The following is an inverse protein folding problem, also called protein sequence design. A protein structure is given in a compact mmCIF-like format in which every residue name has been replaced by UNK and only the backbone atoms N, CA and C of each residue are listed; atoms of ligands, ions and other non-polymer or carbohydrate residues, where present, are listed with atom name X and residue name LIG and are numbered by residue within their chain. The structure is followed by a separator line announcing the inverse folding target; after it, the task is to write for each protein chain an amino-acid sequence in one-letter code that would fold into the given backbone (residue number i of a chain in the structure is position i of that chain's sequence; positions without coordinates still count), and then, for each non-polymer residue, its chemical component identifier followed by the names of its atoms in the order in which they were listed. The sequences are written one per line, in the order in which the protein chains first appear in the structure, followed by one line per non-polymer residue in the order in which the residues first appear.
data_IF_035101518211
#
_entry.id   IF_035101518211
#
_cell.length_a   1.000
_cell.length_b   1.000
_cell.length_c   1.000
_cell.angle_alpha   90.00
_cell.angle_beta   90.00
_cell.angle_gamma   90.00
#
_symmetry.space_group_name_H-M   'P 1'
#
loop_
_entity.id
_entity.type
_entity.pdbx_description
1 polymer ?
#
# COMPACT_ATOMS: atom_id res chain seq x y z
N UNK A 1 48.90 16.67 -36.77
CA UNK A 1 48.52 16.77 -34.91
C UNK A 1 47.01 17.28 -35.01
N UNK A 2 46.56 15.97 -33.94
CA UNK A 2 45.33 15.49 -34.58
C UNK A 2 44.22 16.19 -34.14
N UNK A 3 42.82 15.97 -34.19
CA UNK A 3 41.57 17.20 -34.03
C UNK A 3 41.28 16.09 -32.90
N UNK A 4 41.22 17.09 -31.95
CA UNK A 4 40.58 16.65 -30.33
C UNK A 4 38.98 15.90 -29.77
N UNK A 5 39.18 14.97 -30.33
CA UNK A 5 38.02 14.20 -29.93
C UNK A 5 37.96 14.55 -28.49
N UNK A 6 36.64 15.12 -28.04
CA UNK A 6 36.17 15.30 -26.78
C UNK A 6 36.33 13.67 -25.61
N UNK A 7 37.44 14.43 -24.71
CA UNK A 7 37.94 13.08 -23.70
C UNK A 7 37.21 12.83 -23.10
N UNK A 8 35.98 12.51 -23.49
CA UNK A 8 35.03 11.61 -22.77
C UNK A 8 34.34 10.32 -23.04
N UNK A 9 35.45 9.52 -22.96
CA UNK A 9 35.49 8.14 -23.26
C UNK A 9 35.14 7.53 -22.25
N UNK A 10 35.13 8.15 -20.47
CA UNK A 10 35.46 7.14 -19.41
C UNK A 10 34.02 6.94 -18.45
N UNK A 11 33.26 7.03 -18.28
CA UNK A 11 31.86 6.72 -18.04
C UNK A 11 30.60 5.41 -18.85
N UNK A 12 31.10 4.95 -19.46
CA UNK A 12 29.88 4.25 -20.35
C UNK A 12 30.42 2.58 -20.06
N UNK A 13 31.37 2.24 -19.29
CA UNK A 13 32.05 0.90 -18.39
C UNK A 13 30.30 0.29 -18.09
N UNK A 14 30.14 -0.77 -18.58
CA UNK A 14 29.13 -1.85 -17.85
C UNK A 14 28.98 -1.84 -16.46
N UNK A 15 30.28 -1.42 -15.77
CA UNK A 15 30.38 -1.37 -14.21
C UNK A 15 29.67 -0.06 -13.92
N UNK A 16 29.31 1.26 -14.72
CA UNK A 16 29.25 2.34 -14.26
C UNK A 16 27.77 2.82 -14.69
N UNK A 17 27.27 1.91 -15.76
CA UNK A 17 25.90 1.65 -16.19
C UNK A 17 25.10 0.62 -16.00
N UNK A 18 25.61 -0.16 -15.35
CA UNK A 18 24.63 -1.85 -14.71
C UNK A 18 24.02 -0.87 -13.44
N UNK A 19 22.78 -1.01 -13.05
CA UNK A 19 22.02 -0.84 -12.13
C UNK A 19 21.96 -1.98 -11.82
N UNK A 20 22.55 -2.65 -10.13
CA UNK A 20 22.14 -3.88 -9.45
C UNK A 20 20.97 -3.79 -9.16
N UNK A 21 19.93 -3.85 -9.44
CA UNK A 21 18.60 -4.61 -9.01
C UNK A 21 19.15 -5.54 -7.16
N UNK A 22 18.55 -4.74 -6.19
CA UNK A 22 18.73 -5.63 -4.82
C UNK A 22 18.46 -7.08 -5.50
N UNK A 23 18.65 -8.09 -4.20
CA UNK A 23 18.17 -9.37 -4.25
C UNK A 23 16.31 -9.64 -5.08
N UNK A 24 15.87 -10.36 -5.24
CA UNK A 24 14.62 -10.23 -5.93
C UNK A 24 13.40 -10.28 -4.20
N UNK A 25 12.65 -9.56 -4.42
CA UNK A 25 12.03 -9.33 -3.06
C UNK A 25 10.86 -11.26 -3.36
N UNK A 26 11.40 -11.90 -2.26
CA UNK A 26 10.96 -13.38 -2.41
C UNK A 26 9.29 -13.02 -2.83
N UNK A 27 8.89 -14.08 -3.42
CA UNK A 27 7.42 -13.87 -3.72
C UNK A 27 6.44 -14.43 -2.52
N UNK A 28 5.42 -13.72 -2.26
CA UNK A 28 4.64 -13.93 -1.06
C UNK A 28 3.94 -15.04 -1.49
N UNK A 29 3.71 -16.14 -2.62
CA UNK A 29 3.09 -16.89 -2.83
C UNK A 29 3.77 -18.25 -3.80
N UNK A 30 4.31 -19.29 -3.75
CA UNK A 30 4.97 -20.36 -4.34
C UNK A 30 3.96 -21.10 -4.69
N UNK A 31 4.24 -21.95 -6.26
CA UNK A 31 3.33 -22.90 -6.85
C UNK A 31 3.50 -24.18 -5.48
N UNK A 32 2.71 -24.77 -5.53
CA UNK A 32 2.18 -26.16 -5.09
C UNK A 32 1.15 -27.17 -5.82
N UNK A 33 1.25 -28.28 -5.83
CA UNK A 33 0.55 -29.17 -6.85
C UNK A 33 -0.69 -28.73 -6.03
N UNK A 34 -1.85 -28.84 -7.16
CA UNK A 34 -3.09 -28.84 -6.80
C UNK A 34 -3.60 -29.91 -6.19
N UNK A 35 -4.62 -29.77 -5.35
CA UNK A 35 -5.16 -30.79 -4.55
C UNK A 35 -6.64 -31.20 -5.47
N UNK A 36 -7.32 -32.06 -5.18
CA UNK A 36 -8.77 -32.50 -5.33
C UNK A 36 -9.93 -31.98 -5.09
N UNK A 37 -9.83 -30.69 -4.08
CA UNK A 37 -10.32 -29.86 -3.92
C UNK A 37 -10.29 -28.45 -4.37
N UNK A 38 -9.11 -28.08 -5.34
CA UNK A 38 -9.04 -27.01 -6.03
C UNK A 38 -9.72 -27.20 -7.47
N UNK A 39 -9.99 -25.90 -7.92
CA UNK A 39 -10.87 -25.83 -8.78
C UNK A 39 -9.84 -27.08 -10.06
N UNK A 40 -10.44 -27.64 -10.95
CA UNK A 40 -9.17 -28.54 -12.04
C UNK A 40 -9.23 -27.49 -13.32
N UNK A 41 -9.95 -26.53 -13.30
CA UNK A 41 -9.07 -25.34 -14.42
C UNK A 41 -8.08 -24.72 -14.17
N UNK A 42 -7.56 -24.56 -12.91
CA UNK A 42 -6.77 -24.11 -12.50
C UNK A 42 -5.09 -24.14 -13.00
N UNK A 43 -5.16 -25.68 -13.24
CA UNK A 43 -4.18 -26.56 -13.73
C UNK A 43 -3.19 -27.58 -12.73
N UNK A 44 -1.83 -27.83 -13.48
CA UNK A 44 -1.33 -28.71 -12.49
C UNK A 44 -0.45 -27.93 -10.96
N UNK A 45 -0.98 -26.90 -10.76
CA UNK A 45 0.07 -26.09 -9.76
C UNK A 45 -0.99 -24.80 -9.42
N UNK A 46 -1.24 -24.55 -8.57
CA UNK A 46 -1.82 -23.46 -7.75
C UNK A 46 -0.74 -22.74 -6.92
N UNK A 47 -1.49 -20.90 -6.60
CA UNK A 47 -0.59 -20.40 -5.69
C UNK A 47 -0.73 -20.33 -4.43
N UNK A 48 0.24 -20.73 -3.43
CA UNK A 48 -0.05 -20.80 -2.16
C UNK A 48 0.88 -19.94 -1.12
N UNK A 49 0.63 -19.20 0.31
CA UNK A 49 1.91 -18.87 1.39
C UNK A 49 2.38 -20.15 1.69
N UNK A 50 3.74 -20.08 1.90
CA UNK A 50 4.29 -20.99 2.51
C UNK A 50 4.14 -21.69 3.69
N UNK A 51 3.65 -20.61 4.70
CA UNK A 51 2.63 -21.42 5.81
C UNK A 51 1.67 -20.15 6.71
N UNK A 52 1.60 -20.25 7.43
CA UNK A 52 0.11 -18.96 8.33
C UNK A 52 1.12 -17.79 8.84
N UNK A 53 2.13 -18.31 9.00
CA UNK A 53 2.59 -16.66 10.03
C UNK A 53 2.90 -15.81 8.42
N UNK A 54 3.77 -16.99 7.11
CA UNK A 54 3.52 -15.88 5.70
C UNK A 54 2.58 -15.19 5.01
N UNK A 55 1.29 -16.41 5.92
CA UNK A 55 -0.28 -15.34 5.33
C UNK A 55 -0.67 -14.14 6.32
N UNK A 56 -0.09 -14.29 7.20
CA UNK A 56 -0.37 -13.32 8.64
C UNK A 56 0.29 -12.55 8.22
N UNK A 57 1.44 -12.13 7.83
CA UNK A 57 2.36 -11.11 7.86
C UNK A 57 2.14 -10.54 6.40
N UNK A 58 2.02 -11.11 5.98
CA UNK A 58 1.29 -10.55 4.43
C UNK A 58 -0.11 -9.43 4.25
N UNK A 59 -1.06 -10.56 5.16
CA UNK A 59 -2.22 -9.91 5.32
C UNK A 59 -2.32 -8.52 6.28
N UNK A 60 -1.14 -8.83 7.15
CA UNK A 60 -0.91 -7.70 8.18
C UNK A 60 -0.25 -6.43 7.13
N UNK A 61 0.87 -6.72 6.46
CA UNK A 61 1.44 -5.59 5.13
C UNK A 61 0.50 -4.91 4.49
N UNK A 62 -0.45 -5.68 3.91
CA UNK A 62 -1.74 -5.59 3.00
C UNK A 62 -2.28 -4.55 3.68
N UNK A 63 -2.56 -4.45 4.73
CA UNK A 63 -3.93 -3.56 6.30
C UNK A 63 -2.86 -2.05 6.26
N UNK A 64 -1.85 -2.45 6.79
CA UNK A 64 -1.22 -0.98 6.93
C UNK A 64 -0.80 -0.76 5.56
N UNK A 65 -0.53 -1.11 4.33
CA UNK A 65 0.12 -0.37 3.22
C UNK A 65 -1.19 0.57 2.83
N UNK A 66 -2.55 -0.33 2.89
CA UNK A 66 -3.69 0.30 2.15
C UNK A 66 -4.29 1.22 3.43
N UNK A 67 -3.81 0.93 4.57
CA UNK A 67 -4.11 2.44 5.92
C UNK A 67 -3.30 3.59 5.54
N UNK A 68 -2.38 3.60 5.32
CA UNK A 68 -1.61 4.41 4.79
C UNK A 68 -1.49 5.48 3.71
N UNK A 69 -1.95 5.19 2.67
CA UNK A 69 -2.13 5.41 1.56
C UNK A 69 -3.64 6.20 1.49
N UNK A 70 -4.38 5.40 2.46
CA UNK A 70 -5.78 5.92 2.34
C UNK A 70 -5.84 7.07 3.65
N UNK A 71 -4.50 7.53 4.13
CA UNK A 71 -4.86 7.97 5.24
C UNK A 71 -3.97 9.27 4.95
N UNK A 72 -2.46 9.08 3.74
CA UNK A 72 -2.41 10.22 2.87
C UNK A 72 -3.38 11.15 1.85
N UNK A 73 -4.09 10.00 1.43
CA UNK A 73 -5.53 10.56 0.62
C UNK A 73 -6.19 11.45 1.31
N UNK A 74 -6.34 11.00 2.32
CA UNK A 74 -7.55 11.91 3.33
C UNK A 74 -6.84 12.99 4.09
N UNK A 75 -5.25 13.17 4.40
CA UNK A 75 -4.76 14.24 4.58
C UNK A 75 -4.66 15.49 3.60
N UNK A 76 -5.01 14.96 2.38
CA UNK A 76 -5.10 15.92 1.29
C UNK A 76 -6.53 16.17 0.96
N UNK A 77 -7.84 15.32 1.11
CA UNK A 77 -8.89 15.78 0.90
C UNK A 77 -9.60 16.36 1.86
N UNK A 78 -8.88 16.38 3.70
CA UNK A 78 -9.65 17.24 4.66
C UNK A 78 -8.77 18.28 4.20
N UNK A 79 -8.03 18.47 3.95
CA UNK A 79 -7.73 20.04 3.67
C UNK A 79 -7.82 20.93 3.16
N UNK A 80 -9.08 20.02 1.75
CA UNK A 80 -9.75 20.82 0.64
C UNK A 80 -10.56 21.22 1.49
N UNK A 81 -11.05 20.07 1.93
CA UNK A 81 -12.22 19.93 2.75
C UNK A 81 -12.86 21.41 3.89
N UNK A 82 -11.63 21.18 4.51
CA UNK A 82 -11.76 22.26 5.45
C UNK A 82 -11.53 23.80 5.09
N UNK A 83 -10.62 23.81 3.80
CA UNK A 83 -10.52 25.01 3.11
C UNK A 83 -11.86 25.71 2.70
N UNK A 84 -12.60 24.96 2.44
CA UNK A 84 -13.92 25.09 1.90
C UNK A 84 -15.06 25.40 2.63
N UNK A 85 -14.75 25.11 3.87
CA UNK A 85 -15.72 25.23 4.98
C UNK A 85 -15.15 26.53 5.85
N UNK A 86 -14.51 27.01 5.54
CA UNK A 86 -13.50 28.19 6.86
C UNK A 86 -13.66 29.47 5.61
N UNK A 87 -13.52 29.51 4.55
CA UNK A 87 -13.90 29.81 3.59
C UNK A 87 -14.50 31.46 3.42
N UNK A 88 -14.38 32.65 3.77
CA UNK A 88 -14.48 34.05 3.84
C UNK A 88 -15.70 34.03 2.95
N UNK A 89 -16.76 34.78 3.33
CA UNK A 89 -17.47 35.38 2.76
C UNK A 89 -17.13 36.04 1.39
N UNK A 90 -17.85 35.72 0.32
CA UNK A 90 -17.45 36.05 -1.57
C UNK A 90 -17.50 37.95 -1.30
N UNK A 91 -18.34 38.67 -0.57
CA UNK A 91 -18.30 39.90 -0.58
C UNK A 91 -17.43 40.50 0.65
N UNK A 92 -16.80 39.74 1.30
CA UNK A 92 -15.54 39.97 2.31
C UNK A 92 -14.13 40.49 1.30
N UNK A 93 -14.28 39.95 0.43
CA UNK A 93 -12.82 40.16 -0.66
C UNK A 93 -13.11 41.56 -1.02
N UNK A 94 -14.12 41.99 -1.31
CA UNK A 94 -14.71 43.40 -2.41
C UNK A 94 -14.48 44.08 -1.12
N UNK A 95 -14.02 44.39 0.18
CA UNK A 95 -14.33 45.56 0.59
C UNK A 95 -12.60 45.98 1.36
N UNK A 96 -11.92 45.05 0.85
CA UNK A 96 -10.39 45.39 0.85
C UNK A 96 -9.88 43.75 1.76
N UNK A 97 -8.59 43.15 1.12
CA UNK A 97 -8.09 42.02 1.84
C UNK A 97 -7.60 42.51 2.85
N UNK A 98 -7.15 44.06 3.31
CA UNK A 98 -6.25 44.43 4.53
C UNK A 98 -7.21 44.17 5.85
N UNK A 99 -8.15 43.73 5.72
CA UNK A 99 -9.01 43.74 6.50
C UNK A 99 -9.18 42.22 6.91
N UNK A 100 -8.78 40.90 6.40
CA UNK A 100 -9.51 40.05 6.01
C UNK A 100 -8.14 39.60 7.35
N UNK A 101 -8.65 38.80 8.55
CA UNK A 101 -8.50 38.00 9.44
C UNK A 101 -8.12 36.44 8.94
N UNK A 102 -6.73 36.38 8.79
CA UNK A 102 -6.58 35.38 8.39
C UNK A 102 -5.80 33.87 9.38
N UNK A 103 -5.75 34.83 10.78
CA UNK A 103 -5.67 33.97 11.54
C UNK A 103 -7.24 33.19 12.30
N UNK A 104 -8.18 33.73 12.35
CA UNK A 104 -9.45 33.14 12.47
C UNK A 104 -9.74 31.81 11.31
N UNK A 105 -9.38 32.24 10.28
CA UNK A 105 -9.32 31.33 8.93
C UNK A 105 -8.47 29.81 9.15
N UNK A 106 -7.28 30.24 10.07
CA UNK A 106 -6.07 29.08 10.04
C UNK A 106 -6.64 28.34 11.06
N UNK A 107 -7.53 29.25 12.15
CA UNK A 107 -7.72 28.24 13.50
C UNK A 107 -9.10 27.57 13.10
N UNK A 108 -9.93 28.23 12.10
CA UNK A 108 -11.01 26.97 11.53
C UNK A 108 -10.28 26.01 10.66
N UNK A 109 -9.65 26.19 9.65
CA UNK A 109 -9.15 25.02 8.98
C UNK A 109 -8.23 23.75 9.79
N UNK A 110 -7.35 24.00 10.81
CA UNK A 110 -7.06 23.31 11.68
C UNK A 110 -7.79 22.48 12.57
N UNK A 111 -8.69 23.11 13.05
CA UNK A 111 -9.95 21.91 13.54
C UNK A 111 -10.76 21.66 12.94
N UNK A 112 -11.10 21.88 11.42
CA UNK A 112 -12.38 21.02 10.31
C UNK A 112 -10.90 20.07 10.39
N UNK A 113 -9.77 20.09 9.55
CA UNK A 113 -8.68 19.09 9.25
C UNK A 113 -8.76 18.24 10.12
N UNK A 114 -8.38 18.41 11.62
CA UNK A 114 -7.77 17.45 12.46
C UNK A 114 -9.49 16.63 12.33
N UNK A 115 -10.58 17.52 12.81
CA UNK A 115 -11.91 16.51 12.99
C UNK A 115 -12.03 15.34 11.51
N UNK A 116 -12.04 16.12 10.55
CA UNK A 116 -11.78 14.94 9.07
C UNK A 116 -11.06 14.24 9.43
N UNK A 117 -9.32 14.42 9.86
CA UNK A 117 -8.67 13.10 9.73
C UNK A 117 -8.90 12.06 10.63
N UNK A 118 -9.82 12.35 12.00
CA UNK A 118 -9.92 11.72 13.12
C UNK A 118 -10.74 10.64 11.82
N UNK A 119 -12.47 11.19 11.87
CA UNK A 119 -13.02 10.60 11.15
C UNK A 119 -13.08 9.90 9.42
N UNK A 120 -11.48 10.07 9.11
CA UNK A 120 -11.31 9.45 8.21
C UNK A 120 -10.12 8.06 8.22
N UNK A 121 -9.78 8.26 9.49
CA UNK A 121 -8.74 7.22 10.46
C UNK A 121 -9.40 5.73 10.40
N UNK A 122 -10.62 6.09 10.97
CA UNK A 122 -11.46 4.88 11.05
C UNK A 122 -12.01 4.34 9.98
N UNK A 123 -12.29 5.17 8.81
CA UNK A 123 -12.97 4.65 7.99
C UNK A 123 -11.64 3.98 6.54
N UNK A 124 -10.32 4.59 6.65
CA UNK A 124 -9.25 3.84 6.36
C UNK A 124 -9.55 2.23 6.94
N UNK A 125 -9.29 1.98 8.30
CA UNK A 125 -8.91 1.29 8.61
C UNK A 125 -9.95 -0.05 8.11
N UNK A 126 -11.41 0.33 8.46
CA UNK A 126 -12.52 -0.53 7.50
C UNK A 126 -12.85 -0.54 6.25
N UNK A 127 -11.92 -0.15 5.56
CA UNK A 127 -11.38 0.04 3.82
C UNK A 127 -10.36 -0.98 3.91
N UNK A 128 -9.49 -0.77 4.55
CA UNK A 128 -8.68 -1.66 4.05
C UNK A 128 -8.84 -3.45 4.57
N UNK A 129 -9.28 -3.62 5.73
CA UNK A 129 -9.86 -4.78 6.13
C UNK A 129 -10.58 -5.14 5.32
N UNK A 130 -11.86 -4.57 4.52
CA UNK A 130 -12.91 -5.03 2.99
C UNK A 130 -11.88 -5.30 1.83
N UNK A 131 -10.90 -4.42 1.42
CA UNK A 131 -9.86 -4.93 0.56
C UNK A 131 -8.71 -6.18 0.41
N UNK A 132 -8.32 -6.14 1.90
CA UNK A 132 -7.35 -7.01 2.10
C UNK A 132 -8.10 -8.63 2.44
N UNK A 133 -9.62 -8.57 3.10
CA UNK A 133 -9.97 -9.44 3.00
C UNK A 133 -10.07 -10.83 1.92
N UNK A 134 -10.69 -10.11 1.03
CA UNK A 134 -11.30 -11.15 -0.45
C UNK A 134 -9.64 -11.77 -0.65
N UNK A 135 -9.04 -11.26 -1.20
CA UNK A 135 -7.68 -11.91 -2.11
C UNK A 135 -7.54 -12.89 -0.99
N UNK A 136 -7.73 -12.73 0.37
CA UNK A 136 -6.32 -13.46 1.32
C UNK A 136 -7.29 -14.86 1.91
N UNK A 137 -8.53 -14.80 2.11
CA UNK A 137 -9.43 -15.51 2.74
C UNK A 137 -9.35 -16.81 1.46
N UNK A 138 -9.58 -16.58 -0.12
CA UNK A 138 -9.43 -17.60 -1.00
C UNK A 138 -7.83 -18.32 -1.46
N UNK A 139 -7.03 -17.93 -0.34
CA UNK A 139 -5.45 -17.77 -0.45
C UNK A 139 -4.97 -19.57 0.35
N UNK A 140 -4.56 -20.04 -1.05
CA UNK A 140 -3.53 -21.06 -0.03
C UNK A 140 -3.08 -21.13 0.97
N UNK A 141 -2.96 -22.18 1.87
CA UNK A 141 -1.43 -22.08 2.73
C UNK A 141 -0.68 -23.22 2.47
N UNK A 142 0.12 -23.49 2.22
CA UNK A 142 0.90 -24.84 2.05
C UNK A 142 0.90 -25.32 3.74
N UNK A 143 0.39 -26.70 3.83
CA UNK A 143 -0.17 -27.30 5.01
C UNK A 143 1.50 -28.49 4.68
N UNK A 144 2.10 -27.87 6.00
CA UNK A 144 3.78 -28.89 5.93
C UNK A 144 3.45 -30.54 5.81
N UNK A 145 4.24 -31.34 5.25
CA UNK A 145 3.88 -32.72 5.42
C UNK A 145 3.88 -33.50 6.63
N UNK A 146 4.46 -32.86 7.35
CA UNK A 146 4.35 -32.90 9.18
C UNK A 146 3.21 -33.03 9.64
N UNK A 147 2.24 -32.49 9.25
CA UNK A 147 0.74 -32.33 9.62
C UNK A 147 -0.11 -33.29 8.88
N UNK A 148 0.06 -33.51 7.46
CA UNK A 148 -0.20 -34.65 6.78
C UNK A 148 0.00 -36.65 7.39
N UNK A 149 1.89 -36.18 7.97
CA UNK A 149 2.30 -37.20 8.22
C UNK A 149 1.35 -37.56 10.19
N UNK A 150 1.43 -36.62 10.75
CA UNK A 150 0.88 -36.83 11.83
C UNK A 150 -0.73 -37.08 11.81
N UNK A 151 -1.44 -36.66 11.16
CA UNK A 151 -3.17 -37.21 10.85
C UNK A 151 -3.02 -38.19 10.20
N UNK A 152 -1.70 -38.98 9.40
CA UNK A 152 -1.98 -39.93 9.08
C UNK A 152 -1.62 -41.25 10.09
N UNK A 153 -0.72 -41.12 10.72
CA UNK A 153 -0.30 -41.88 12.61
C UNK A 153 -1.52 -41.43 13.11
N UNK A 154 -2.41 -40.54 13.21
CA UNK A 154 -3.62 -40.60 14.06
C UNK A 154 -4.20 -41.36 13.65
N UNK A 155 -4.62 -41.83 12.65
CA UNK A 155 -5.64 -42.33 12.21
C UNK A 155 -5.39 -43.87 11.40
N UNK A 156 -3.83 -44.44 12.50
CA UNK A 156 -3.50 -45.96 12.50
C UNK A 156 -4.09 -46.47 13.57
#
# INVERSE_FOLDING_TARGET
MDPSLPQNLEEYSASSTTIKFGRPLPLLRGPIPAGTSDDPSSGPYILAFKDLPSWAAAYKSCESKIIFQCEEGARIGCAITASNKCKPAWWQSLIGWKSMDLTERERCEDIEMEACLVAAKEKCVGFAKVKCTTPFLDARIAVGEKEIMNKRVERM
#
